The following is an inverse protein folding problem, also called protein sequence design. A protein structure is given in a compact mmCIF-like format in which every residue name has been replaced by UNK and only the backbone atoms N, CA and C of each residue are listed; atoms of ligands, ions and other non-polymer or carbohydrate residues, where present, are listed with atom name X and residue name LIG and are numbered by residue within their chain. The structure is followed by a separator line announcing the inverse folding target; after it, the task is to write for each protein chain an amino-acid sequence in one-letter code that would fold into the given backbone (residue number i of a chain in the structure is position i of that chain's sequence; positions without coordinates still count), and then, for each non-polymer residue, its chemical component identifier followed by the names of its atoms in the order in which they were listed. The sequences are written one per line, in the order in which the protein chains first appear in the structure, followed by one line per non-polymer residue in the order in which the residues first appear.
data_IF_592584506720
#
_entry.id   IF_592584506720
#
_cell.length_a   1.000
_cell.length_b   1.000
_cell.length_c   1.000
_cell.angle_alpha   90.00
_cell.angle_beta   90.00
_cell.angle_gamma   90.00
#
_symmetry.space_group_name_H-M   'P 1'
#
loop_
_entity.id
_entity.type
_entity.pdbx_description
1 polymer ?
#
# COMPACT_ATOMS: atom_id res chain seq x y z
N UNK A 1 -9.73 -13.25 -11.93
CA UNK A 1 -10.39 -12.04 -12.99
C UNK A 1 -10.27 -12.09 -14.41
N UNK A 2 -10.91 -12.44 -15.62
CA UNK A 2 -10.75 -12.11 -16.68
C UNK A 2 -11.02 -10.91 -17.01
N UNK A 3 -9.75 -9.97 -17.18
CA UNK A 3 -10.28 -8.25 -18.10
C UNK A 3 -10.12 -8.10 -19.37
N UNK A 4 -11.32 -7.74 -19.71
CA UNK A 4 -11.65 -7.58 -21.36
C UNK A 4 -11.75 -6.43 -21.55
N UNK A 5 -10.79 -5.19 -21.87
CA UNK A 5 -10.53 -3.85 -22.21
C UNK A 5 -11.28 -3.44 -23.66
N UNK A 6 -12.06 -2.53 -23.52
CA UNK A 6 -12.18 -1.89 -24.50
C UNK A 6 -12.57 -0.43 -24.62
N UNK A 7 -11.95 0.56 -25.51
CA UNK A 7 -11.69 1.78 -25.30
C UNK A 7 -12.65 2.37 -26.46
N UNK A 8 -12.99 3.57 -26.58
CA UNK A 8 -13.60 4.30 -27.30
C UNK A 8 -15.01 4.09 -27.68
N UNK A 9 -15.93 4.53 -26.85
CA UNK A 9 -17.51 4.95 -26.72
C UNK A 9 -17.53 5.94 -27.48
N UNK A 10 -18.20 5.78 -28.87
CA UNK A 10 -18.56 7.11 -29.66
C UNK A 10 -20.32 7.09 -29.36
N UNK A 11 -20.55 6.09 -28.98
CA UNK A 11 -22.05 5.47 -28.81
C UNK A 11 -22.65 5.48 -27.21
N UNK A 12 -23.94 6.10 -27.43
CA UNK A 12 -24.84 6.30 -26.51
C UNK A 12 -24.83 4.80 -25.46
N UNK A 13 -24.87 4.19 -26.03
CA UNK A 13 -24.71 2.27 -25.65
C UNK A 13 -24.12 1.42 -25.78
N UNK A 14 -23.59 0.74 -24.70
CA UNK A 14 -22.76 -0.36 -25.04
C UNK A 14 -24.08 -1.91 -25.31
N UNK A 15 -23.06 -3.09 -25.86
CA UNK A 15 -24.06 -4.02 -25.52
C UNK A 15 -23.59 -5.21 -25.64
N UNK A 16 -22.87 -5.64 -24.83
CA UNK A 16 -22.11 -7.22 -24.29
C UNK A 16 -23.08 -8.21 -24.26
N UNK A 17 -22.91 -8.73 -25.00
CA UNK A 17 -23.78 -10.31 -24.65
C UNK A 17 -22.99 -11.48 -23.94
N UNK A 18 -23.76 -11.69 -22.73
CA UNK A 18 -23.02 -12.60 -21.73
C UNK A 18 -23.55 -14.21 -22.01
N UNK A 19 -22.61 -14.74 -21.77
CA UNK A 19 -22.84 -16.38 -21.71
C UNK A 19 -23.20 -16.67 -20.05
N UNK A 20 -23.50 -17.98 -20.26
CA UNK A 20 -23.75 -18.33 -18.60
C UNK A 20 -22.67 -17.65 -18.06
N UNK A 21 -23.53 -17.37 -16.62
CA UNK A 21 -22.66 -16.95 -15.53
C UNK A 21 -22.47 -18.25 -14.56
N UNK A 22 -23.24 -19.27 -14.68
CA UNK A 22 -23.04 -20.96 -13.95
C UNK A 22 -23.13 -20.04 -12.32
N UNK A 23 -24.41 -18.98 -12.23
CA UNK A 23 -25.00 -18.62 -10.91
C UNK A 23 -23.70 -17.47 -10.46
N UNK A 24 -23.01 -16.84 -10.95
CA UNK A 24 -21.68 -15.86 -10.61
C UNK A 24 -22.04 -14.57 -10.99
N UNK A 25 -21.73 -13.82 -10.00
CA UNK A 25 -21.93 -12.48 -10.26
C UNK A 25 -20.91 -11.65 -11.44
N UNK A 26 -21.57 -11.77 -12.42
CA UNK A 26 -20.51 -10.81 -13.51
C UNK A 26 -21.13 -9.28 -13.55
N UNK A 27 -20.06 -8.08 -13.54
CA UNK A 27 -20.31 -6.58 -13.90
C UNK A 27 -19.67 -6.35 -14.27
N UNK A 28 -19.99 -5.10 -15.38
CA UNK A 28 -18.69 -4.13 -15.73
C UNK A 28 -18.74 -3.01 -15.30
N UNK A 29 -16.99 -2.64 -14.77
CA UNK A 29 -17.03 -1.16 -14.16
C UNK A 29 -16.32 -0.60 -15.26
N UNK A 30 -17.10 1.13 -15.09
CA UNK A 30 -16.69 1.95 -16.16
C UNK A 30 -15.85 2.98 -15.65
N UNK A 31 -14.24 3.26 -15.92
CA UNK A 31 -13.27 4.46 -15.46
C UNK A 31 -13.76 5.24 -16.69
N UNK A 32 -14.79 6.53 -16.58
CA UNK A 32 -14.87 7.37 -17.18
C UNK A 32 -13.80 8.56 -17.19
N UNK A 33 -13.34 9.10 -18.23
CA UNK A 33 -12.75 10.22 -18.82
C UNK A 33 -13.28 12.01 -18.55
N UNK A 34 -14.30 12.06 -18.29
CA UNK A 34 -15.04 13.18 -17.25
C UNK A 34 -14.80 13.85 -16.43
N UNK A 35 -14.21 15.07 -16.65
CA UNK A 35 -13.86 15.97 -15.16
C UNK A 35 -12.36 15.68 -14.96
N UNK A 36 -12.17 15.63 -13.33
CA UNK A 36 -11.09 15.73 -12.91
C UNK A 36 -10.79 14.32 -12.81
N UNK A 37 -9.54 14.00 -13.51
CA UNK A 37 -9.78 12.14 -14.16
C UNK A 37 -8.89 11.42 -12.72
N UNK A 38 -8.45 11.89 -11.75
CA UNK A 38 -8.21 11.57 -9.97
C UNK A 38 -9.52 10.39 -9.70
N UNK A 39 -10.65 11.61 -9.72
CA UNK A 39 -11.54 11.13 -8.92
C UNK A 39 -12.24 9.93 -9.30
N UNK A 40 -11.86 9.41 -10.77
CA UNK A 40 -12.08 8.14 -11.68
C UNK A 40 -12.07 6.93 -11.40
N UNK A 41 -12.17 7.16 -9.81
CA UNK A 41 -11.42 5.84 -9.31
C UNK A 41 -12.50 4.73 -9.64
N UNK A 42 -11.81 3.13 -9.45
CA UNK A 42 -12.88 1.80 -9.67
C UNK A 42 -13.87 2.07 -8.21
N UNK A 43 -13.85 2.46 -7.51
CA UNK A 43 -14.73 3.03 -6.53
C UNK A 43 -16.13 4.06 -6.57
N UNK A 44 -15.29 4.54 -7.85
CA UNK A 44 -16.25 6.03 -8.23
C UNK A 44 -16.91 5.55 -9.60
N UNK A 45 -16.50 4.66 -9.93
CA UNK A 45 -16.50 4.02 -11.37
C UNK A 45 -18.18 3.69 -11.85
N UNK A 46 -19.54 3.86 -12.42
CA UNK A 46 -20.32 3.16 -12.28
C UNK A 46 -20.12 1.79 -12.56
N UNK A 47 -20.79 0.86 -11.90
CA UNK A 47 -21.16 -0.55 -12.34
C UNK A 47 -22.21 -1.08 -12.77
N UNK A 48 -22.36 -2.23 -13.24
CA UNK A 48 -23.40 -1.96 -14.12
C UNK A 48 -23.56 -3.85 -14.08
N UNK A 49 -24.14 -4.65 -13.43
CA UNK A 49 -24.54 -6.10 -13.12
C UNK A 49 -25.00 -6.49 -14.75
N UNK A 50 -24.02 -7.83 -15.16
CA UNK A 50 -25.04 -8.21 -16.13
C UNK A 50 -25.48 -9.62 -15.75
N UNK A 51 -26.54 -9.80 -16.92
CA UNK A 51 -27.27 -10.82 -16.84
C UNK A 51 -27.18 -11.98 -18.14
N UNK A 52 -26.77 -13.15 -17.90
CA UNK A 52 -27.04 -13.93 -19.88
C UNK A 52 -28.02 -13.28 -20.83
N UNK A 53 -27.57 -13.52 -21.91
CA UNK A 53 -27.81 -12.70 -22.53
C UNK A 53 -27.48 -10.96 -23.30
N UNK A 54 -28.66 -10.42 -23.65
CA UNK A 54 -27.83 -9.29 -24.31
C UNK A 54 -28.13 -8.17 -23.37
N UNK A 55 -27.23 -7.15 -22.83
CA UNK A 55 -27.40 -6.02 -22.18
C UNK A 55 -27.02 -4.86 -22.55
N UNK A 56 -28.02 -4.04 -22.38
CA UNK A 56 -28.05 -2.24 -22.56
C UNK A 56 -27.29 -1.40 -21.79
N UNK A 57 -26.06 -1.14 -21.65
CA UNK A 57 -26.05 0.03 -21.00
C UNK A 57 -25.69 1.26 -21.72
N UNK A 58 -26.63 2.08 -20.72
CA UNK A 58 -25.96 3.77 -21.29
C UNK A 58 -24.52 4.50 -20.91
N UNK A 59 -24.05 4.59 -21.73
CA UNK A 59 -22.51 5.09 -21.53
C UNK A 59 -22.93 6.69 -21.10
N UNK A 60 -22.04 7.17 -20.10
CA UNK A 60 -22.30 8.66 -19.60
C UNK A 60 -21.13 9.64 -20.54
N UNK A 61 -20.23 8.92 -21.38
CA UNK A 61 -18.94 9.27 -21.91
C UNK A 61 -18.41 8.60 -22.26
N UNK A 62 -16.83 9.03 -22.92
CA UNK A 62 -15.86 7.90 -22.92
C UNK A 62 -15.14 7.74 -21.71
N UNK A 63 -15.19 6.33 -21.91
CA UNK A 63 -14.27 5.46 -20.87
C UNK A 63 -13.43 4.59 -21.44
N UNK A 64 -13.05 3.23 -20.35
CA UNK A 64 -12.29 2.13 -20.15
C UNK A 64 -13.55 1.16 -19.49
N UNK A 65 -14.19 0.35 -19.81
CA UNK A 65 -14.75 -0.83 -19.19
C UNK A 65 -13.82 -2.06 -19.01
N UNK A 66 -14.20 -2.25 -17.30
CA UNK A 66 -13.49 -3.36 -17.10
C UNK A 66 -14.64 -4.12 -16.42
N UNK A 67 -14.49 -5.93 -17.09
CA UNK A 67 -15.59 -6.91 -16.23
C UNK A 67 -14.64 -7.37 -15.62
N UNK A 68 -15.91 -7.31 -14.08
CA UNK A 68 -15.70 -7.74 -13.04
C UNK A 68 -16.36 -9.07 -12.89
N UNK A 69 -14.89 -10.37 -12.53
CA UNK A 69 -15.56 -11.77 -12.77
C UNK A 69 -15.45 -12.52 -11.25
N UNK A 70 -16.04 -12.01 -9.73
CA UNK A 70 -15.34 -12.44 -8.52
C UNK A 70 -15.90 -14.16 -8.59
N UNK A 71 -15.41 -15.05 -8.53
CA UNK A 71 -16.02 -15.82 -7.07
C UNK A 71 -14.98 -16.27 -6.20
N UNK A 72 -15.24 -17.55 -5.83
CA UNK A 72 -14.88 -18.05 -3.88
C UNK A 72 -14.08 -19.08 -4.72
N UNK A 73 -12.84 -19.07 -4.61
CA UNK A 73 -11.60 -20.26 -5.23
C UNK A 73 -11.75 -21.36 -4.50
N UNK A 74 -12.15 -21.45 -3.44
CA UNK A 74 -12.59 -22.07 -2.33
C UNK A 74 -13.52 -23.17 -2.74
N UNK A 75 -14.46 -22.64 -3.83
CA UNK A 75 -15.71 -23.47 -4.15
C UNK A 75 -15.72 -24.31 -5.45
N UNK A 76 -14.35 -23.90 -5.90
CA UNK A 76 -13.86 -24.82 -7.21
C UNK A 76 -15.11 -25.13 -8.37
N UNK A 77 -15.83 -23.54 -7.87
CA UNK A 77 -17.06 -23.56 -9.15
C UNK A 77 -16.71 -22.79 -10.47
N UNK A 78 -15.58 -22.10 -9.90
CA UNK A 78 -15.31 -21.07 -11.30
C UNK A 78 -15.50 -21.73 -12.61
N UNK A 79 -16.11 -21.51 -13.30
CA UNK A 79 -16.13 -21.38 -15.13
C UNK A 79 -15.92 -20.43 -15.75
N UNK A 80 -14.87 -20.41 -16.95
CA UNK A 80 -14.68 -19.47 -17.87
C UNK A 80 -16.16 -18.73 -18.36
N UNK A 81 -16.44 -18.04 -17.88
CA UNK A 81 -17.59 -17.11 -18.56
C UNK A 81 -16.95 -16.33 -20.39
N UNK A 82 -18.00 -16.05 -21.03
CA UNK A 82 -18.12 -15.68 -22.49
C UNK A 82 -18.76 -14.27 -22.64
N UNK A 83 -17.99 -13.28 -22.54
CA UNK A 83 -18.65 -11.90 -23.48
C UNK A 83 -18.12 -11.76 -24.37
N UNK A 84 -19.24 -11.61 -25.43
CA UNK A 84 -19.49 -10.87 -26.85
C UNK A 84 -19.81 -9.44 -26.23
N UNK A 85 -19.04 -8.40 -27.69
CA UNK A 85 -18.99 -7.41 -27.43
C UNK A 85 -19.11 -6.66 -29.01
N UNK A 86 -20.84 -6.70 -29.66
CA UNK A 86 -20.46 -5.98 -31.11
C UNK A 86 -19.70 -5.19 -31.58
N UNK A 87 -19.72 -5.47 -33.20
CA UNK A 87 -19.25 -4.02 -33.47
C UNK A 87 -19.76 -3.32 -33.49
N UNK A 88 -19.02 -1.98 -33.37
CA UNK A 88 -19.46 -0.74 -33.08
C UNK A 88 -20.28 -0.09 -31.87
N UNK A 89 -20.16 -1.24 -30.54
CA UNK A 89 -20.49 -1.00 -29.41
C UNK A 89 -19.10 -0.53 -28.64
N UNK A 90 -18.13 -0.72 -29.32
CA UNK A 90 -16.74 -0.35 -28.53
C UNK A 90 -15.52 -0.77 -29.57
N UNK A 91 -14.25 -0.29 -29.25
CA UNK A 91 -12.78 -0.90 -29.76
C UNK A 91 -12.33 -1.61 -28.76
N UNK A 92 -11.04 -2.35 -29.00
CA UNK A 92 -10.09 -3.24 -28.28
C UNK A 92 -9.15 -2.06 -28.22
N UNK A 93 -8.74 -1.62 -26.47
CA UNK A 93 -7.43 -0.68 -26.37
C UNK A 93 -6.37 -1.63 -26.91
N UNK A 94 -6.79 -2.96 -26.09
CA UNK A 94 -5.53 -3.72 -25.93
C UNK A 94 -4.71 -3.42 -24.34
N UNK A 95 -4.25 -4.04 -23.84
CA UNK A 95 -3.45 -4.55 -22.50
C UNK A 95 -2.04 -5.47 -22.61
N UNK A 96 -1.13 -5.22 -21.80
CA UNK A 96 -0.40 -6.10 -21.35
C UNK A 96 -0.66 -6.62 -20.00
N UNK A 97 -0.35 -8.28 -20.15
CA UNK A 97 -0.79 -9.05 -18.64
C UNK A 97 0.80 -9.92 -18.67
N UNK A 98 1.77 -9.37 -17.71
CA UNK A 98 3.12 -10.78 -17.65
C UNK A 98 2.49 -11.85 -17.75
N UNK A 99 1.80 -12.47 -17.44
CA UNK A 99 1.45 -14.06 -17.50
C UNK A 99 0.83 -14.11 -18.33
N UNK A 100 0.35 -13.75 -19.72
CA UNK A 100 0.29 -14.17 -21.59
C UNK A 100 0.81 -13.51 -22.38
N UNK A 101 1.92 -12.43 -21.77
CA UNK A 101 2.07 -11.46 -23.01
C UNK A 101 3.83 -11.54 -22.86
N UNK A 102 4.56 -11.85 -21.41
CA UNK A 102 5.78 -12.24 -21.26
C UNK A 102 7.06 -11.65 -21.75
N UNK A 103 7.17 -10.81 -23.10
CA UNK A 103 8.20 -10.36 -23.37
C UNK A 103 7.67 -8.39 -23.56
N UNK A 104 8.77 -7.74 -23.87
CA UNK A 104 8.89 -6.35 -23.68
C UNK A 104 8.69 -5.71 -25.22
N UNK A 105 8.75 -7.05 -26.29
CA UNK A 105 8.25 -6.81 -27.52
C UNK A 105 7.22 -6.88 -27.49
N UNK A 106 6.28 -7.97 -27.21
CA UNK A 106 4.60 -7.75 -27.03
C UNK A 106 4.13 -6.30 -26.17
N UNK A 107 4.56 -5.87 -25.48
CA UNK A 107 4.46 -4.36 -24.10
C UNK A 107 4.45 -3.67 -25.72
N UNK A 108 5.50 -3.30 -26.17
CA UNK A 108 5.75 -2.51 -27.27
C UNK A 108 4.77 -2.76 -28.47
N UNK A 109 4.51 -3.58 -28.91
CA UNK A 109 3.57 -3.88 -29.95
C UNK A 109 2.22 -3.72 -29.57
N UNK A 110 1.89 -3.77 -28.33
CA UNK A 110 0.80 -3.55 -27.74
C UNK A 110 0.19 -2.25 -27.12
N UNK A 111 1.47 -1.54 -26.82
CA UNK A 111 1.38 0.05 -26.15
C UNK A 111 1.05 0.70 -28.01
N UNK A 112 1.62 0.17 -28.97
CA UNK A 112 1.65 1.01 -30.33
C UNK A 112 0.27 1.16 -30.63
N UNK A 113 -0.46 0.06 -30.77
CA UNK A 113 -1.79 -0.14 -31.31
C UNK A 113 -2.35 -0.09 -30.45
N UNK A 114 -2.27 0.83 -28.99
CA UNK A 114 -3.57 1.33 -28.46
C UNK A 114 -3.72 2.31 -28.79
N UNK A 115 -5.21 3.19 -28.18
CA UNK A 115 -5.69 4.58 -28.86
C UNK A 115 -5.93 5.40 -27.48
N UNK A 116 -6.73 4.30 -26.94
CA UNK A 116 -7.32 5.07 -25.30
C UNK A 116 -5.93 6.06 -24.59
N UNK A 117 -6.77 7.48 -23.97
CA UNK A 117 -5.60 7.96 -23.03
C UNK A 117 -4.54 7.33 -22.34
N UNK A 118 -5.09 6.11 -21.43
CA UNK A 118 -4.57 4.96 -20.94
C UNK A 118 -4.74 3.92 -20.94
N UNK A 119 -3.25 3.00 -20.80
CA UNK A 119 -2.82 2.00 -20.88
C UNK A 119 -2.73 1.26 -19.81
N UNK A 120 -3.31 -0.03 -19.84
CA UNK A 120 -3.15 -0.65 -18.65
C UNK A 120 -1.68 -2.12 -18.57
N UNK A 121 -1.28 -2.37 -17.62
CA UNK A 121 -0.26 -3.17 -17.32
C UNK A 121 -0.08 -3.76 -16.15
N UNK A 122 -0.45 -4.95 -16.14
CA UNK A 122 -0.58 -6.00 -15.47
C UNK A 122 0.60 -6.79 -15.39
N UNK A 123 1.01 -6.86 -13.67
CA UNK A 123 2.01 -7.83 -12.89
C UNK A 123 1.33 -9.01 -12.33
N UNK A 124 2.40 -9.44 -11.19
CA UNK A 124 1.70 -10.38 -10.35
C UNK A 124 0.85 -10.03 -9.19
N UNK A 125 1.71 -8.71 -9.09
CA UNK A 125 0.57 -7.99 -7.79
C UNK A 125 0.40 -6.67 -7.89
N UNK A 126 0.77 -6.13 -8.97
CA UNK A 126 0.79 -4.21 -8.91
C UNK A 126 -0.19 -4.35 -10.53
N UNK A 127 -0.97 -3.63 -10.77
CA UNK A 127 -1.39 -2.83 -11.96
C UNK A 127 -1.24 -2.21 -12.28
N UNK A 128 -0.58 -1.39 -13.15
CA UNK A 128 -0.25 -0.12 -13.69
C UNK A 128 -1.64 0.39 -14.67
N UNK A 129 -2.58 1.31 -14.72
CA UNK A 129 -3.46 2.18 -15.53
C UNK A 129 -2.64 3.95 -15.65
N UNK A 130 -1.56 3.82 -16.50
CA UNK A 130 -0.72 4.38 -16.65
C UNK A 130 -0.92 5.51 -17.87
N UNK A 131 -1.13 6.60 -18.06
CA UNK A 131 -0.90 7.67 -19.31
C UNK A 131 0.09 7.11 -20.29
N UNK A 132 -0.79 6.50 -21.37
CA UNK A 132 -0.20 6.06 -22.61
C UNK A 132 1.17 7.08 -23.30
N UNK A 133 0.92 8.26 -23.55
CA UNK A 133 1.74 9.06 -24.13
C UNK A 133 3.16 9.37 -23.44
N UNK A 134 2.99 9.06 -22.00
CA UNK A 134 3.88 8.78 -20.94
C UNK A 134 4.79 7.62 -20.92
N UNK A 135 3.61 6.81 -20.95
CA UNK A 135 4.76 5.04 -21.53
C UNK A 135 5.47 5.12 -22.45
N UNK A 136 4.98 5.55 -23.90
CA UNK A 136 5.22 6.36 -25.05
C UNK A 136 6.94 7.07 -24.46
N UNK A 137 6.78 8.04 -24.20
CA UNK A 137 7.94 8.63 -23.84
C UNK A 137 9.33 8.38 -23.18
N UNK A 138 8.64 7.46 -21.78
CA UNK A 138 9.90 6.89 -20.34
C UNK A 138 9.81 5.41 -21.12
N UNK A 139 9.06 4.56 -21.51
CA UNK A 139 8.96 3.00 -21.72
C UNK A 139 8.78 2.35 -22.38
N UNK A 140 8.88 2.58 -24.12
CA UNK A 140 8.36 2.48 -24.91
C UNK A 140 8.29 0.73 -25.64
N UNK A 141 9.46 1.12 -24.99
CA UNK A 141 10.37 -0.88 -25.39
C UNK A 141 10.10 -2.19 -24.28
N UNK A 142 10.68 -1.32 -22.92
CA UNK A 142 10.45 -2.19 -22.05
C UNK A 142 10.23 -1.77 -20.47
N UNK A 143 9.34 -2.48 -20.24
CA UNK A 143 8.38 -2.00 -19.16
C UNK A 143 8.60 -3.53 -18.38
N UNK A 144 9.56 -4.98 -18.26
CA UNK A 144 9.23 -5.93 -17.94
C UNK A 144 9.99 -5.51 -16.23
N UNK A 145 10.71 -4.59 -16.33
CA UNK A 145 11.98 -4.22 -15.32
C UNK A 145 11.21 -3.80 -14.32
N UNK A 146 10.07 -2.23 -14.63
CA UNK A 146 9.62 -1.58 -14.40
C UNK A 146 8.22 -2.09 -13.46
N UNK A 147 7.81 -3.54 -14.08
CA UNK A 147 6.81 -4.01 -13.33
C UNK A 147 7.14 -5.09 -12.44
N UNK A 148 8.64 -5.89 -13.03
CA UNK A 148 9.07 -6.89 -12.22
C UNK A 148 9.58 -5.97 -10.29
N UNK A 149 10.34 -4.93 -11.02
CA UNK A 149 10.18 -4.25 -9.55
C UNK A 149 9.02 -3.81 -8.41
N UNK A 150 7.89 -3.42 -8.92
CA UNK A 150 7.07 -2.94 -8.45
C UNK A 150 6.55 -4.27 -8.14
N UNK A 151 6.23 -5.17 -8.60
CA UNK A 151 5.69 -6.39 -8.13
C UNK A 151 6.39 -6.73 -6.61
N UNK A 152 8.05 -6.60 -6.53
CA UNK A 152 8.71 -6.97 -5.54
C UNK A 152 8.48 -6.06 -4.75
N UNK A 153 8.39 -4.82 -5.23
CA UNK A 153 8.06 -4.03 -3.56
C UNK A 153 6.67 -4.31 -3.06
N UNK A 154 5.57 -4.78 -3.51
CA UNK A 154 4.42 -4.91 -3.06
C UNK A 154 5.06 -6.53 -2.02
N UNK A 155 5.47 -7.49 -2.94
CA UNK A 155 5.63 -8.55 -2.37
C UNK A 155 6.51 -8.38 -1.10
N UNK A 156 7.49 -7.13 -0.95
CA UNK A 156 8.35 -7.15 0.30
C UNK A 156 7.70 -6.53 1.28
N UNK A 157 6.50 -5.91 0.64
CA UNK A 157 5.48 -5.13 1.82
C UNK A 157 4.74 -6.40 2.66
N UNK A 158 4.13 -6.97 1.64
CA UNK A 158 3.68 -8.30 2.28
C UNK A 158 4.51 -9.24 2.72
N UNK A 159 5.78 -9.35 2.77
CA UNK A 159 6.48 -10.70 3.14
C UNK A 159 6.77 -9.59 4.79
N UNK A 160 6.98 -8.03 5.14
CA UNK A 160 6.63 -7.56 6.32
C UNK A 160 5.61 -8.08 7.30
N UNK A 161 4.72 -8.17 6.66
CA UNK A 161 3.16 -7.99 7.02
C UNK A 161 2.83 -9.74 7.75
N UNK A 162 3.58 -10.41 6.80
CA UNK A 162 3.64 -12.04 6.99
C UNK A 162 2.31 -12.33 6.38
N UNK A 163 2.09 -11.92 5.31
CA UNK A 163 0.87 -12.50 4.28
C UNK A 163 1.15 -13.20 3.42
N UNK A 164 2.30 -12.74 3.07
CA UNK A 164 2.43 -13.83 1.52
C UNK A 164 2.86 -15.20 1.28
N UNK A 165 2.61 -15.93 2.68
CA UNK A 165 2.31 -17.42 2.65
C UNK A 165 0.92 -17.65 3.30
N UNK A 166 0.24 -16.42 3.86
CA UNK A 166 -1.32 -17.06 4.57
C UNK A 166 -1.96 -16.60 3.26
N UNK A 167 -1.62 -16.66 2.15
CA UNK A 167 -2.61 -16.25 0.78
C UNK A 167 -2.19 -16.54 -0.36
N UNK A 168 -2.02 -17.21 -0.60
CA UNK A 168 -1.18 -17.48 -2.28
C UNK A 168 -2.01 -17.60 -3.13
N UNK A 169 -3.72 -18.15 -3.04
CA UNK A 169 -4.84 -18.16 -3.43
C UNK A 169 -5.52 -17.16 -3.64
N UNK A 170 -5.34 -15.97 -2.63
CA UNK A 170 -6.13 -14.84 -2.51
C UNK A 170 -5.28 -13.38 -3.27
N UNK A 171 -4.61 -13.90 -4.13
CA UNK A 171 -3.68 -12.74 -4.63
C UNK A 171 -4.21 -12.29 -6.20
N UNK A 172 -5.43 -12.49 -6.14
CA UNK A 172 -6.16 -11.98 -7.55
C UNK A 172 -6.31 -10.75 -7.48
N UNK A 173 -6.46 -9.84 -5.85
CA UNK A 173 -6.27 -8.78 -6.21
C UNK A 173 -5.02 -7.60 -6.22
N UNK A 174 -4.79 -6.86 -7.40
CA UNK A 174 -3.87 -6.27 -7.84
C UNK A 174 -3.63 -5.31 -7.13
N UNK A 175 -2.97 -4.61 -6.56
CA UNK A 175 -3.09 -3.12 -6.31
C UNK A 175 -2.80 -2.16 -7.48
N UNK A 176 -3.97 -1.40 -7.71
CA UNK A 176 -4.20 -0.71 -8.62
C UNK A 176 -3.33 0.70 -8.70
N UNK A 177 -2.91 1.03 -9.89
CA UNK A 177 -1.61 2.33 -9.62
C UNK A 177 -3.02 3.00 -11.20
N UNK A 178 -2.72 4.17 -10.86
CA UNK A 178 -2.98 5.08 -11.55
C UNK A 178 -1.92 6.23 -11.77
N UNK A 179 -2.20 6.72 -13.08
CA UNK A 179 -1.23 8.29 -13.20
C UNK A 179 -2.19 9.58 -13.90
N UNK A 180 -2.72 10.23 -12.44
CA UNK A 180 -3.56 11.20 -12.83
C UNK A 180 -3.40 12.53 -13.16
N UNK A 181 -3.53 13.53 -13.65
CA UNK A 181 -2.66 14.94 -14.33
C UNK A 181 -2.49 15.68 -13.37
N UNK A 182 -3.53 15.57 -12.24
CA UNK A 182 -3.02 16.69 -10.89
C UNK A 182 -2.91 15.36 -9.74
N UNK A 183 -2.36 15.71 -9.09
CA UNK A 183 -2.58 15.38 -7.03
C UNK A 183 -1.12 14.60 -7.29
N UNK A 184 -0.11 15.26 -6.85
CA UNK A 184 1.54 14.50 -6.62
C UNK A 184 1.66 13.30 -6.99
N UNK A 185 1.27 12.40 -5.07
CA UNK A 185 1.34 10.85 -4.74
C UNK A 185 -0.19 11.07 -4.11
N UNK A 186 -0.92 9.77 -3.96
CA UNK A 186 -1.65 9.51 -2.93
C UNK A 186 -2.63 7.91 -3.41
N UNK A 187 -2.92 8.13 -2.05
CA UNK A 187 -3.53 6.17 -1.91
C UNK A 187 -4.96 6.41 -1.17
N UNK A 188 -5.74 5.83 -1.63
CA UNK A 188 -7.20 5.34 -1.17
C UNK A 188 -6.94 3.62 -0.87
N UNK A 189 -8.37 2.92 -0.58
CA UNK A 189 -8.45 1.78 0.41
C UNK A 189 -7.53 0.63 -0.59
N UNK A 190 -7.91 0.72 -2.08
CA UNK A 190 -7.07 -0.25 -2.78
C UNK A 190 -6.31 0.38 -3.66
N UNK A 191 -6.13 1.70 -4.04
CA UNK A 191 -5.16 1.71 -5.32
C UNK A 191 -4.33 3.32 -4.52
N UNK A 192 -3.35 3.28 -5.69
CA UNK A 192 -2.70 4.37 -5.69
C UNK A 192 -2.22 5.29 -7.03
N UNK A 193 -2.32 6.60 -6.73
CA UNK A 193 -1.97 7.74 -7.55
C UNK A 193 -1.07 8.49 -8.00
N UNK A 194 0.15 8.15 -8.91
CA UNK A 194 1.35 8.99 -9.37
C UNK A 194 0.92 10.47 -10.25
N UNK A 195 1.44 11.07 -10.36
CA UNK A 195 1.02 12.17 -11.40
C UNK A 195 1.64 11.86 -12.14
N UNK A 196 1.15 11.83 -13.56
CA UNK A 196 1.53 11.33 -14.97
C UNK A 196 2.72 11.53 -14.97
N UNK A 197 3.26 13.23 -14.99
CA UNK A 197 4.69 13.76 -15.43
C UNK A 197 5.81 13.24 -14.61
N UNK A 198 5.38 12.18 -13.14
CA UNK A 198 6.69 11.47 -12.52
C UNK A 198 6.77 10.39 -12.76
N UNK A 199 5.87 9.23 -14.05
CA UNK A 199 6.25 8.20 -13.91
C UNK A 199 7.56 7.89 -14.75
N UNK A 200 8.47 8.50 -15.16
CA UNK A 200 9.83 8.23 -15.41
C UNK A 200 10.52 8.17 -14.22
N UNK A 201 10.54 8.92 -13.37
CA UNK A 201 11.11 8.66 -12.24
C UNK A 201 11.33 7.11 -11.70
N UNK A 202 9.79 6.96 -11.76
CA UNK A 202 9.17 5.21 -10.87
C UNK A 202 9.11 4.28 -12.12
N UNK A 203 9.41 4.65 -12.93
CA UNK A 203 8.88 3.29 -14.17
C UNK A 203 10.64 2.89 -14.79
N UNK A 204 11.80 3.82 -14.73
CA UNK A 204 13.21 3.57 -15.02
C UNK A 204 13.98 3.09 -13.72
N UNK A 205 14.27 1.90 -13.55
CA UNK A 205 15.31 1.26 -13.16
C UNK A 205 16.11 2.11 -12.28
N UNK A 206 16.81 2.65 -13.12
CA UNK A 206 18.09 3.94 -13.02
C UNK A 206 17.75 5.29 -12.07
N UNK A 207 16.34 5.50 -12.15
CA UNK A 207 16.20 6.61 -12.03
C UNK A 207 15.18 6.02 -10.23
N UNK A 208 14.87 4.69 -10.52
CA UNK A 208 14.41 4.55 -9.00
C UNK A 208 16.06 4.18 -8.30
N UNK A 209 16.94 3.82 -8.77
CA UNK A 209 18.16 3.51 -7.89
C UNK A 209 18.59 4.79 -7.79
N UNK A 210 18.74 5.65 -8.68
CA UNK A 210 19.73 7.39 -8.49
C UNK A 210 19.34 7.52 -7.26
N UNK A 211 17.44 8.09 -6.78
CA UNK A 211 17.01 8.93 -5.83
C UNK A 211 16.59 8.29 -4.90
N UNK A 212 16.53 8.20 -4.03
CA UNK A 212 15.65 7.84 -2.67
C UNK A 212 14.60 8.23 -3.03
N UNK A 213 13.94 9.11 -3.01
CA UNK A 213 12.57 10.06 -2.83
C UNK A 213 11.58 8.92 -3.99
N UNK A 214 12.47 8.57 -5.26
CA UNK A 214 11.95 7.88 -6.97
C UNK A 214 11.03 6.01 -5.90
N UNK A 215 11.94 5.94 -5.18
CA UNK A 215 11.37 4.45 -4.32
C UNK A 215 10.32 4.91 -3.18
N UNK A 216 10.72 5.72 -2.56
CA UNK A 216 10.48 6.47 -1.34
C UNK A 216 8.85 6.78 -1.28
N UNK A 217 8.29 7.70 -2.34
CA UNK A 217 7.18 7.97 -2.35
C UNK A 217 6.03 6.93 -2.69
N UNK A 218 6.44 6.50 -3.68
CA UNK A 218 5.69 4.75 -4.03
C UNK A 218 5.36 3.68 -2.99
N UNK A 219 6.36 3.60 -2.26
CA UNK A 219 6.42 2.78 -1.13
C UNK A 219 5.56 3.14 -0.19
N UNK A 220 5.70 4.73 0.31
CA UNK A 220 4.84 5.40 1.17
C UNK A 220 3.50 5.04 0.81
N UNK A 221 2.63 5.37 -0.20
CA UNK A 221 1.49 4.97 -1.02
C UNK A 221 1.41 3.78 -0.90
N UNK A 222 2.04 2.64 -0.87
CA UNK A 222 1.79 1.81 -1.18
C UNK A 222 1.39 1.31 0.36
N UNK A 223 1.97 1.52 1.02
CA UNK A 223 2.14 1.31 2.77
C UNK A 223 1.05 1.94 3.56
N UNK A 224 0.30 3.39 3.09
CA UNK A 224 -1.09 3.24 3.20
C UNK A 224 -1.69 2.50 2.97
N UNK A 225 -2.11 1.54 1.87
CA UNK A 225 -2.90 0.05 1.39
C UNK A 225 -2.56 -0.72 2.44
N UNK A 226 -1.48 -0.90 2.96
CA UNK A 226 -1.06 -2.53 3.74
C UNK A 226 -1.12 -1.61 5.55
N UNK A 227 -1.23 -0.64 5.77
CA UNK A 227 -0.33 -0.30 7.41
C UNK A 227 -1.76 -0.37 8.24
N UNK A 228 -3.27 -0.87 7.58
CA UNK A 228 -4.34 -0.46 8.82
C UNK A 228 -4.29 -1.35 10.21
N UNK A 229 -3.70 -2.41 10.22
CA UNK A 229 -3.13 -3.52 11.25
C UNK A 229 -2.31 -2.54 12.47
N UNK A 230 -1.32 -1.75 12.22
CA UNK A 230 -0.91 -1.34 12.90
C UNK A 230 -1.12 0.61 12.39
N UNK A 231 -1.97 0.95 12.16
CA UNK A 231 -2.07 2.52 12.20
C UNK A 231 -3.25 3.02 13.11
N UNK A 232 -3.32 3.82 13.82
CA UNK A 232 -4.28 4.93 14.43
C UNK A 232 -4.13 6.01 14.30
N UNK A 233 -5.18 7.24 14.24
CA UNK A 233 -4.62 9.05 14.24
C UNK A 233 -4.30 9.13 15.07
N UNK A 234 -2.89 10.02 14.54
CA UNK A 234 -1.70 10.30 14.47
C UNK A 234 -0.79 9.34 14.40
N UNK A 235 -0.92 7.97 13.81
CA UNK A 235 0.45 7.48 12.91
C UNK A 235 0.45 7.26 11.64
N UNK A 236 -0.69 7.54 11.31
CA UNK A 236 -1.30 7.24 9.29
C UNK A 236 -0.06 7.69 8.63
N UNK A 237 0.72 9.16 8.82
CA UNK A 237 1.39 9.42 8.05
C UNK A 237 3.08 8.89 8.42
N UNK A 238 3.00 7.95 9.63
CA UNK A 238 4.29 7.42 10.01
C UNK A 238 4.35 6.10 9.90
N UNK A 239 3.08 5.21 10.31
CA UNK A 239 3.18 3.72 10.39
C UNK A 239 3.44 3.44 8.52
N UNK A 240 2.82 4.21 7.63
CA UNK A 240 3.24 3.51 6.42
C UNK A 240 4.96 3.75 6.19
N UNK A 241 5.36 4.53 6.99
CA UNK A 241 7.00 5.21 6.41
C UNK A 241 7.86 3.61 7.21
N UNK A 242 6.98 3.02 7.85
CA UNK A 242 8.27 1.45 8.22
C UNK A 242 7.97 0.56 6.95
N UNK A 243 7.02 0.74 6.19
CA UNK A 243 6.84 0.50 4.61
C UNK A 243 8.15 0.67 3.54
N UNK A 244 8.13 2.24 3.57
CA UNK A 244 9.08 2.85 2.89
C UNK A 244 10.53 2.91 3.23
N UNK A 245 10.69 2.71 4.44
CA UNK A 245 12.26 2.46 4.70
C UNK A 245 12.78 1.13 4.84
N UNK A 246 11.81 0.06 4.52
CA UNK A 246 12.07 -1.20 4.30
C UNK A 246 12.88 -1.50 2.73
N UNK A 247 11.40 -0.79 1.99
CA UNK A 247 11.71 -1.06 0.44
C UNK A 247 13.10 -0.43 0.61
N UNK A 248 13.68 0.90 0.74
CA UNK A 248 14.85 1.69 0.64
C UNK A 248 15.99 0.69 1.10
N UNK A 249 16.19 -0.13 2.19
CA UNK A 249 16.79 -1.38 2.33
C UNK A 249 16.47 -2.38 1.63
N UNK A 250 15.69 -2.78 1.29
CA UNK A 250 15.59 -4.25 0.17
C UNK A 250 16.54 -3.52 -1.16
N UNK A 251 15.98 -2.07 -1.29
CA UNK A 251 16.78 -1.66 -2.85
C UNK A 251 18.93 -2.01 -2.45
N UNK A 252 18.86 -1.96 -1.36
CA UNK A 252 20.43 -2.05 -0.88
C UNK A 252 20.77 -0.64 -0.48
N UNK A 253 19.76 0.31 0.02
CA UNK A 253 20.49 1.52 1.02
C UNK A 253 20.00 1.03 2.20
N UNK A 254 21.36 1.46 3.15
CA UNK A 254 21.83 1.41 4.37
C UNK A 254 21.17 2.64 5.42
N UNK A 255 21.43 3.70 5.12
CA UNK A 255 20.08 4.42 5.79
C UNK A 255 18.99 4.99 5.34
N UNK A 256 18.40 4.68 6.28
CA UNK A 256 16.36 5.07 6.28
C UNK A 256 16.88 6.62 6.54
N UNK A 257 15.85 7.45 5.84
CA UNK A 257 14.70 8.42 5.66
C UNK A 257 15.14 8.86 7.61
N UNK A 258 14.66 8.32 8.42
CA UNK A 258 14.45 8.76 9.58
C UNK A 258 15.80 8.98 10.20
N UNK A 259 17.33 8.32 9.79
CA UNK A 259 18.27 8.29 10.67
C UNK A 259 18.80 9.81 10.94
N UNK A 260 18.51 10.30 10.12
CA UNK A 260 19.08 12.23 9.73
C UNK A 260 18.46 12.70 11.19
N UNK A 261 16.99 12.42 11.21
CA UNK A 261 16.33 12.89 12.77
C UNK A 261 16.92 12.52 14.17
N UNK A 262 17.88 11.75 13.77
CA UNK A 262 18.45 11.08 15.29
C UNK A 262 18.00 12.48 16.47
N UNK A 263 18.93 13.29 16.20
CA UNK A 263 19.24 14.42 17.36
C UNK A 263 17.73 14.94 17.88
N UNK A 264 17.21 14.78 16.71
CA UNK A 264 15.51 16.09 17.22
C UNK A 264 14.42 15.09 18.03
N UNK A 265 14.71 13.26 17.12
CA UNK A 265 13.67 12.51 17.97
C UNK A 265 14.26 11.97 19.62
N UNK A 266 15.61 12.08 19.70
CA UNK A 266 16.19 11.82 20.85
C UNK A 266 16.00 12.75 22.19
N UNK A 267 15.74 13.76 21.56
CA UNK A 267 15.74 15.48 22.22
C UNK A 267 14.07 15.27 22.75
N UNK A 268 13.22 14.90 21.86
CA UNK A 268 11.58 15.00 21.95
C UNK A 268 11.84 13.84 23.15
N UNK A 269 12.09 13.07 22.84
CA UNK A 269 11.84 11.43 23.76
C UNK A 269 12.30 12.04 25.06
N UNK A 270 13.80 12.66 25.34
CA UNK A 270 14.26 12.83 26.47
C UNK A 270 13.37 13.96 26.80
N UNK A 271 12.43 14.59 26.34
CA UNK A 271 11.38 15.39 27.33
C UNK A 271 10.23 15.17 27.57
N UNK A 272 10.30 13.50 27.78
CA UNK A 272 9.23 12.96 28.03
C UNK A 272 7.38 13.42 27.51
N UNK A 273 7.66 13.70 26.12
CA UNK A 273 6.14 14.05 25.09
C UNK A 273 5.36 12.84 25.13
N UNK A 274 4.07 13.33 25.25
CA UNK A 274 2.96 12.16 24.78
C UNK A 274 3.78 11.34 22.92
N UNK A 275 3.37 10.70 22.99
CA UNK A 275 2.90 10.07 21.62
C UNK A 275 2.77 11.04 20.55
N UNK A 276 1.44 11.46 20.72
CA UNK A 276 0.73 12.13 20.00
C UNK A 276 1.42 13.69 19.96
N UNK A 277 1.82 14.16 20.50
CA UNK A 277 3.18 15.01 20.28
C UNK A 277 4.21 15.04 19.79
N UNK A 278 4.42 14.03 19.38
CA UNK A 278 5.77 13.82 18.64
C UNK A 278 6.24 13.64 17.35
N UNK A 279 4.62 14.04 16.90
CA UNK A 279 4.26 13.63 15.20
C UNK A 279 3.17 14.58 14.67
N UNK A 280 3.03 14.46 13.77
CA UNK A 280 2.20 15.29 13.21
C UNK A 280 0.65 14.33 13.13
N UNK A 281 0.18 14.87 14.32
CA UNK A 281 -1.52 14.58 15.11
C UNK A 281 -2.55 15.46 13.82
N UNK A 282 -2.03 16.50 13.26
CA UNK A 282 -2.82 17.37 12.13
C UNK A 282 -2.98 17.22 11.10
N UNK A 283 -2.04 16.39 10.87
CA UNK A 283 -1.49 16.17 9.12
C UNK A 283 -0.63 18.02 8.45
N UNK A 284 -0.31 18.45 9.51
CA UNK A 284 0.16 19.77 9.11
C UNK A 284 1.32 20.51 10.15
N UNK A 285 1.97 19.37 10.76
CA UNK A 285 3.18 18.83 11.22
C UNK A 285 3.91 18.12 11.07
N UNK A 286 5.30 18.72 10.76
CA UNK A 286 6.41 17.88 10.01
C UNK A 286 7.56 16.86 10.52
N UNK A 287 6.62 16.42 11.72
CA UNK A 287 7.25 15.36 12.96
C UNK A 287 7.10 13.91 12.48
N UNK A 288 6.41 13.66 11.64
CA UNK A 288 5.80 11.97 10.77
C UNK A 288 7.04 10.98 10.38
N UNK A 289 8.55 11.74 10.47
CA UNK A 289 9.42 11.59 10.54
C UNK A 289 10.15 10.65 11.93
N UNK A 290 9.87 11.81 12.87
CA UNK A 290 9.85 11.32 14.44
C UNK A 290 9.18 9.80 14.83
N UNK A 291 8.02 9.99 14.27
CA UNK A 291 7.39 8.73 14.59
C UNK A 291 7.63 7.48 14.07
N UNK A 292 7.92 7.76 13.01
CA UNK A 292 8.50 6.60 11.77
C UNK A 292 10.06 6.00 12.56
N UNK A 293 10.58 7.01 13.22
CA UNK A 293 11.84 6.31 13.70
C UNK A 293 11.46 5.59 14.98
N UNK A 294 10.29 5.63 15.74
CA UNK A 294 10.15 4.64 16.61
C UNK A 294 10.22 2.82 16.08
N UNK A 295 9.49 3.14 15.01
CA UNK A 295 8.82 1.50 14.13
C UNK A 295 10.28 1.14 13.43
N UNK A 296 10.61 2.07 12.48
CA UNK A 296 12.08 1.50 12.03
C UNK A 296 13.21 1.32 13.42
N UNK A 297 13.35 1.93 14.49
CA UNK A 297 14.55 1.36 15.77
C UNK A 297 14.11 -0.07 16.02
N UNK A 298 12.28 -0.61 16.40
CA UNK A 298 12.39 -2.00 16.28
C UNK A 298 12.40 -2.89 15.16
N UNK A 299 12.62 -2.62 14.18
CA UNK A 299 12.84 -2.99 12.68
C UNK A 299 14.07 -3.28 13.35
N UNK A 300 15.02 -2.30 13.28
CA UNK A 300 16.56 -2.08 13.11
C UNK A 300 16.78 -3.25 14.09
N UNK A 301 16.35 -3.48 15.62
CA UNK A 301 16.87 -4.22 16.90
C UNK A 301 16.40 -5.76 16.09
N UNK A 302 15.46 -6.04 16.23
CA UNK A 302 15.02 -6.91 15.80
C UNK A 302 15.75 -7.75 14.36
N UNK A 303 15.26 -7.59 13.28
CA UNK A 303 15.42 -7.69 12.36
C UNK A 303 16.85 -7.66 11.91
N UNK A 304 17.41 -6.40 11.64
CA UNK A 304 18.46 -6.03 11.11
C UNK A 304 19.86 -6.50 12.43
N UNK A 305 20.01 -6.36 13.36
CA UNK A 305 20.77 -7.27 14.53
C UNK A 305 20.45 -8.61 14.64
N UNK A 306 19.40 -9.27 14.11
CA UNK A 306 18.86 -10.41 13.90
C UNK A 306 19.07 -11.30 15.23
N UNK A 307 17.72 -10.09 16.03
CA UNK A 307 17.64 -10.97 17.41
C UNK A 307 15.89 -11.45 17.30
N UNK A 308 15.39 -11.14 16.70
CA UNK A 308 13.85 -11.70 16.31
C UNK A 308 13.72 -11.25 14.69
N UNK A 309 13.93 -12.11 13.28
CA UNK A 309 13.68 -11.62 12.50
C UNK A 309 12.63 -11.89 12.22
N UNK A 310 11.23 -12.75 12.76
CA UNK A 310 9.75 -12.84 12.42
C UNK A 310 9.25 -11.64 13.49
N UNK A 311 9.50 -10.55 14.27
CA UNK A 311 8.96 -9.41 15.20
C UNK A 311 7.80 -8.97 14.43
N UNK A 312 7.87 -8.73 13.10
CA UNK A 312 6.77 -7.48 12.39
C UNK A 312 6.52 -8.74 11.67
N UNK A 313 6.42 -9.70 11.25
CA UNK A 313 5.66 -10.53 10.58
C UNK A 313 4.23 -11.51 11.63
N UNK A 314 4.80 -10.99 12.89
CA UNK A 314 4.54 -11.96 14.35
C UNK A 314 3.29 -10.80 14.88
N UNK A 315 3.89 -9.73 14.82
CA UNK A 315 3.38 -8.34 15.38
C UNK A 315 2.42 -8.08 14.61
N UNK A 316 2.48 -8.14 13.00
CA UNK A 316 1.32 -7.73 12.35
C UNK A 316 0.19 -8.70 12.41
N UNK A 317 0.45 -10.40 12.50
CA UNK A 317 -0.50 -11.13 12.86
C UNK A 317 -1.41 -10.70 14.29
N UNK A 318 -0.64 -10.50 15.21
CA UNK A 318 -1.33 -9.85 16.65
C UNK A 318 -2.17 -8.90 16.62
N UNK A 319 -1.87 -7.97 15.45
CA UNK A 319 -2.77 -6.73 15.76
C UNK A 319 -3.94 -6.91 15.05
N UNK A 320 -3.91 -7.73 13.64
CA UNK A 320 -5.04 -8.33 13.37
C UNK A 320 -5.88 -9.07 13.78
N UNK A 321 -5.93 -10.09 15.22
CA UNK A 321 -6.53 -10.09 16.12
C UNK A 321 -7.12 -9.56 17.07
N UNK A 322 -6.51 -8.07 16.92
CA UNK A 322 -6.97 -6.86 18.16
C UNK A 322 -8.38 -6.66 17.18
N UNK A 323 -9.24 -6.68 17.61
CA UNK A 323 -10.71 -6.55 17.03
C UNK A 323 -10.92 -5.23 17.53
N UNK A 324 -10.45 -4.36 16.45
CA UNK A 324 -10.43 -2.62 16.64
C UNK A 324 -10.48 -2.48 15.16
N UNK A 325 -11.04 -1.23 14.69
CA UNK A 325 -11.72 -0.67 13.73
C UNK A 325 -10.68 0.50 13.75
N UNK A 326 -10.02 1.05 12.39
CA UNK A 326 -9.31 2.23 12.20
C UNK A 326 -10.17 3.58 12.29
N UNK A 327 -9.47 4.08 13.38
CA UNK A 327 -10.19 5.39 14.14
C UNK A 327 -10.94 5.20 15.53
N UNK A 328 -11.30 4.11 15.60
CA UNK A 328 -11.90 4.16 16.79
C UNK A 328 -10.71 3.93 18.20
N UNK A 329 -10.96 5.01 18.85
CA UNK A 329 -9.73 5.03 20.08
C UNK A 329 -9.12 5.16 19.64
N UNK A 330 -7.90 5.98 18.89
CA UNK A 330 -6.49 5.95 18.67
C UNK A 330 -5.57 5.45 19.57
N UNK A 331 -5.71 6.29 21.56
CA UNK A 331 -4.69 5.95 22.27
C UNK A 331 -5.01 4.41 22.67
N UNK A 332 -6.32 3.89 22.41
CA UNK A 332 -6.45 2.10 22.86
C UNK A 332 -5.63 1.45 22.33
N UNK A 333 -5.89 1.88 20.38
CA UNK A 333 -5.16 0.99 19.76
C UNK A 333 -3.55 1.35 20.11
N UNK A 334 -2.72 2.31 20.20
CA UNK A 334 -1.69 2.56 20.87
C UNK A 334 -0.82 1.47 21.82
N UNK A 335 -1.61 1.68 22.48
CA UNK A 335 -1.67 0.65 24.18
C UNK A 335 -1.72 -0.64 23.58
N UNK A 336 -2.43 -1.11 22.74
CA UNK A 336 -2.68 -2.69 22.43
C UNK A 336 -1.51 -2.62 21.28
N UNK A 337 -1.01 -1.72 21.00
CA UNK A 337 0.61 -1.94 19.78
C UNK A 337 1.29 -2.05 20.63
N UNK A 338 1.58 -1.69 21.69
CA UNK A 338 2.79 -1.65 22.38
C UNK A 338 2.52 -3.16 23.37
N UNK A 339 1.04 -3.50 23.67
CA UNK A 339 1.29 -4.85 24.54
C UNK A 339 1.64 -6.03 23.25
N UNK A 340 1.22 -5.97 22.26
CA UNK A 340 1.13 -6.83 21.16
C UNK A 340 2.41 -6.80 20.84
N UNK A 341 3.40 -5.51 20.60
CA UNK A 341 4.58 -5.49 20.28
C UNK A 341 5.97 -6.32 21.58
N UNK A 342 4.82 -6.23 22.38
CA UNK A 342 6.14 -7.18 23.65
C UNK A 342 6.11 -8.34 23.95
N UNK A 343 4.38 -8.86 23.11
CA UNK A 343 4.07 -10.28 22.87
C UNK A 343 4.97 -11.07 21.81
N UNK A 344 5.05 -10.33 20.60
CA UNK A 344 5.65 -10.77 19.35
C UNK A 344 7.46 -10.83 19.37
N UNK A 345 8.04 -9.78 20.26
CA UNK A 345 9.00 -9.77 20.70
C UNK A 345 9.26 -10.82 21.57
N UNK A 346 8.33 -11.23 22.51
CA UNK A 346 8.34 -12.06 23.78
C UNK A 346 9.47 -11.65 24.83
N UNK A 347 9.33 -10.00 24.77
CA UNK A 347 10.02 -9.40 25.70
C UNK A 347 9.60 -8.06 26.34
N UNK A 348 9.57 -7.73 27.38
CA UNK A 348 9.06 -6.70 27.80
C UNK A 348 9.49 -5.07 27.46
N UNK A 349 8.88 -4.63 26.88
CA UNK A 349 9.16 -3.27 26.33
C UNK A 349 8.64 -2.21 26.51
N UNK A 350 8.60 -1.95 27.92
CA UNK A 350 7.91 -0.75 28.85
C UNK A 350 8.84 0.24 28.69
N UNK A 351 9.84 0.17 28.90
CA UNK A 351 11.00 0.88 28.82
C UNK A 351 10.98 1.76 27.99
N UNK A 352 11.08 1.04 26.24
CA UNK A 352 10.91 1.68 25.15
C UNK A 352 9.69 2.29 24.68
N UNK A 353 8.46 2.07 24.85
CA UNK A 353 8.00 2.65 24.81
C UNK A 353 7.58 3.76 25.96
N UNK A 354 7.87 3.64 26.83
CA UNK A 354 8.16 5.03 27.95
C UNK A 354 8.91 5.95 27.25
N UNK A 355 9.75 6.16 26.86
CA UNK A 355 10.70 6.42 25.92
C UNK A 355 10.11 7.54 24.95
N UNK A 356 9.16 6.75 24.18
CA UNK A 356 8.86 7.49 22.75
C UNK A 356 7.66 8.11 23.80
N UNK A 357 7.15 7.77 24.74
CA UNK A 357 6.18 8.98 25.06
C UNK A 357 4.51 7.82 25.49
N UNK A 358 4.65 6.54 24.93
CA UNK A 358 3.68 5.93 24.62
C UNK A 358 2.68 5.95 26.08
N UNK A 359 3.22 6.33 27.04
CA UNK A 359 2.44 6.20 28.55
C UNK A 359 2.00 7.31 29.75
N UNK A 360 1.86 8.29 28.22
CA UNK A 360 1.51 9.82 28.46
C UNK A 360 0.32 9.41 29.13
N UNK A 361 -0.28 10.00 29.94
CA UNK A 361 -2.06 10.59 30.03
C UNK A 361 -2.24 11.13 29.39
N UNK A 362 -3.50 11.38 28.54
CA UNK A 362 -3.70 12.40 27.47
C UNK A 362 -5.51 12.23 27.11
N UNK A 363 -6.28 13.33 27.06
CA UNK A 363 -7.26 13.51 26.95
C UNK A 363 -7.36 14.80 25.56
N UNK A 364 -7.24 14.30 24.24
CA UNK A 364 -7.56 15.28 23.36
C UNK A 364 -8.37 14.96 22.44
N UNK A 365 -8.82 15.38 21.34
CA UNK A 365 -9.71 15.64 19.87
C UNK A 365 -8.33 15.85 19.11
N UNK A 366 -7.73 14.90 17.69
CA UNK A 366 -7.07 15.57 16.86
C UNK A 366 -7.52 15.19 15.73
N UNK A 367 -7.54 15.85 14.46
CA UNK A 367 -7.93 16.05 13.33
C UNK A 367 -6.60 15.25 12.46
N UNK A 368 -7.17 14.12 11.84
CA UNK A 368 -6.24 13.53 11.14
C UNK A 368 -7.31 12.71 10.35
N UNK A 369 -7.39 13.26 8.60
CA UNK A 369 -8.29 12.22 7.80
C UNK A 369 -10.03 11.94 8.52
N UNK A 370 -10.11 12.80 9.75
CA UNK A 370 -11.00 12.62 10.53
C UNK A 370 -11.27 13.39 11.75
N UNK A 371 -12.23 13.50 12.49
CA UNK A 371 -11.84 13.75 14.07
C UNK A 371 -12.57 12.53 14.83
N UNK A 372 -11.24 12.75 15.50
CA UNK A 372 -10.77 11.57 16.55
C UNK A 372 -10.52 11.62 18.21
N UNK A 373 -11.30 10.93 19.16
CA UNK A 373 -11.33 11.49 20.38
C UNK A 373 -9.70 10.61 21.14
N UNK A 374 -8.84 11.40 20.93
CA UNK A 374 -7.49 10.82 21.42
C UNK A 374 -7.82 10.51 23.09
N UNK A 375 -7.65 9.25 23.64
CA UNK A 375 -7.97 9.04 25.19
C UNK A 375 -6.92 7.86 25.75
N UNK A 376 -5.67 8.32 26.51
CA UNK A 376 -5.07 7.51 27.65
C UNK A 376 -5.40 7.93 28.54
N UNK A 377 -5.52 6.90 29.48
CA UNK A 377 -5.65 7.33 31.11
C UNK A 377 -4.58 6.45 32.12
N UNK A 378 -4.34 7.06 33.28
CA UNK A 378 -3.28 6.34 34.20
C UNK A 378 -3.78 4.92 34.36
N UNK A 379 -5.02 4.06 34.52
CA UNK A 379 -5.75 2.81 34.65
C UNK A 379 -5.75 2.43 33.22
N UNK A 380 -5.34 2.94 32.07
CA UNK A 380 -5.07 2.09 30.79
C UNK A 380 -3.89 1.80 30.77
N UNK A 381 -2.91 3.02 30.99
CA UNK A 381 -1.22 2.80 31.20
C UNK A 381 -0.86 1.48 31.93
N UNK A 382 -1.47 1.58 33.63
CA UNK A 382 -1.04 0.61 34.44
C UNK A 382 -1.49 -0.68 34.05
N UNK A 383 -2.75 -1.33 33.27
CA UNK A 383 -2.89 -2.49 32.66
C UNK A 383 -2.16 -2.75 31.67
N UNK A 384 -1.45 -1.87 30.54
CA UNK A 384 -0.85 -2.33 29.62
C UNK A 384 0.53 -2.61 30.24
N UNK A 385 1.10 -1.69 31.15
CA UNK A 385 2.47 -2.43 31.54
C UNK A 385 2.52 -3.21 32.55
N UNK A 386 1.50 -3.59 33.25
CA UNK A 386 0.98 -4.97 33.96
C UNK A 386 1.14 -6.19 32.96
N UNK A 387 0.60 -5.85 31.67
CA UNK A 387 0.26 -7.17 30.64
C UNK A 387 1.30 -7.52 30.33
N UNK A 388 2.74 -6.18 30.15
CA UNK A 388 3.89 -6.20 29.36
C UNK A 388 4.63 -6.60 29.83
N UNK A 389 4.72 -6.17 31.63
CA UNK A 389 5.53 -6.90 32.53
C UNK A 389 5.23 -8.43 33.17
N UNK A 390 4.56 -9.70 31.82
CA UNK A 390 4.63 -10.98 32.13
C UNK A 390 6.00 -11.22 31.16
N UNK A 391 6.71 -10.75 30.43
CA UNK A 391 7.97 -11.37 29.25
C UNK A 391 8.92 -10.39 30.04
N UNK A 392 9.93 -11.02 29.71
CA UNK A 392 11.48 -10.70 30.49
C UNK A 392 11.68 -9.49 30.01
N UNK A 393 12.69 -8.99 30.47
CA UNK A 393 13.59 -8.18 30.01
C UNK A 393 14.25 -8.20 28.63
N UNK A 394 14.27 -6.81 27.91
CA UNK A 394 15.23 -7.18 26.95
C UNK A 394 16.50 -7.53 27.27
N UNK A 395 17.23 -7.92 26.11
CA UNK A 395 18.51 -9.02 26.58
C UNK A 395 20.23 -7.26 26.16
N UNK A 396 19.65 -6.05 25.07
CA UNK A 396 20.04 -5.74 24.50
C UNK A 396 19.59 -4.10 24.80
N UNK A 397 20.44 -3.10 24.85
CA UNK A 397 19.84 -1.92 24.61
C UNK A 397 19.30 -1.34 23.45
N UNK A 398 18.26 -0.67 23.41
CA UNK A 398 17.21 -0.16 22.40
C UNK A 398 17.85 1.37 21.66
N UNK A 399 18.46 2.15 22.87
CA UNK A 399 18.83 3.43 22.91
C UNK A 399 19.93 4.02 22.07
N UNK A 400 21.11 2.88 21.68
CA UNK A 400 21.86 2.99 20.61
C UNK A 400 22.19 2.28 19.73
N UNK A 401 20.97 1.44 19.15
CA UNK A 401 20.38 0.98 18.06
C UNK A 401 20.12 2.27 16.34
N UNK A 402 21.08 2.33 15.39
CA UNK A 402 20.99 3.29 14.43
C UNK A 402 21.40 2.40 13.41
N UNK A 403 20.83 2.96 11.78
CA UNK A 403 20.76 2.19 10.86
C UNK A 403 22.00 2.73 10.21
N UNK A 404 23.22 2.21 10.49
CA UNK A 404 24.62 1.93 9.84
C UNK A 404 24.90 1.20 9.03
N UNK A 405 25.97 1.66 8.10
CA UNK A 405 26.58 0.30 7.25
C UNK A 405 27.15 -0.46 8.60
N UNK A 406 27.16 -1.71 8.37
CA UNK A 406 27.51 -2.89 8.99
C UNK A 406 29.07 -2.78 8.86
N UNK A 407 29.79 -1.99 9.73
CA UNK A 407 31.28 -2.21 10.36
C UNK A 407 31.30 -3.51 9.98
N UNK A 408 32.72 -4.01 9.16
CA UNK A 408 33.53 -5.00 9.07
C UNK A 408 33.88 -6.07 10.11
N UNK A 409 33.41 -6.96 10.46
CA UNK A 409 33.59 -7.34 11.55
C UNK A 409 35.02 -8.13 11.76
N UNK A 410 36.15 -7.52 10.87
CA UNK A 410 37.68 -7.33 11.52
C UNK A 410 38.05 -6.33 11.51
N UNK A 411 37.16 -5.73 12.10
CA UNK A 411 38.31 -4.30 12.55
C UNK A 411 37.27 -3.72 14.05
N UNK A 412 37.68 -5.11 15.34
CA UNK A 412 38.14 -5.39 16.66
C UNK A 412 39.60 -5.63 16.80
#
# INVERSE_FOLDING_TARGET
AYEIRYSDWSSDCALPILGDTYGQNVSVQCIWETGTEYKQTASSGDVYMLTPGVNKLTMKGEGQLFVMYNTDLASNSAKPIKIHIPLGSGTVNGFFDLKEHKTDEKYAELLKKSTHKYFCIRGEKIMFYFHRNKLLEYVPNNILSAIHLWDNIVSWQQELMGIDDVRPSQVNNHLFAISPEGSYMWASDYQIGFVYTYLGNILLEDNVMAAEDNAWGPAHEIGHVHQAAINWASSTESSNNLFSNYIIYKLGKYKSRGNGLGSVATARYANGQAWYNMGDATHQNEDTETHMRMNWQLWTYYHRCEYKTDFWQTLFKLMREVNMTEGEDPGKKQLEFAKMASKAANENLTDFFEMWGFFEPVNTTIEQYGTYKYYVSDAMIREAKEYMAQFPTPKHAFQYIEDRKKRDRKSV
#
